data_IF_736010599479
#
_entry.id   IF_736010599479
#
_cell.length_a   1.000
_cell.length_b   1.000
_cell.length_c   1.000
_cell.angle_alpha   90.00
_cell.angle_beta   90.00
_cell.angle_gamma   90.00
#
_symmetry.space_group_name_H-M   'P 1'
#
loop_
_entity.id
_entity.type
_entity.pdbx_description
1 polymer ?
#
# COMPACT_ATOMS: atom_id res chain seq x y z
N UNK A 1 -0.65 -58.22 -14.30
CA UNK A 1 -1.55 -57.45 -14.52
C UNK A 1 -1.56 -56.48 -13.25
N UNK A 2 -1.87 -56.83 -11.77
CA UNK A 2 -1.28 -56.15 -11.22
C UNK A 2 -0.56 -54.93 -10.93
N UNK A 3 0.83 -55.71 -10.95
CA UNK A 3 2.05 -55.20 -11.08
C UNK A 3 2.07 -53.93 -11.45
N UNK A 4 1.99 -53.91 -13.24
CA UNK A 4 1.92 -53.39 -14.24
C UNK A 4 1.23 -51.91 -14.21
N UNK A 5 -0.08 -52.49 -13.38
CA UNK A 5 -1.07 -51.44 -12.90
C UNK A 5 -0.45 -50.63 -12.26
N UNK A 6 0.08 -51.02 -10.67
CA UNK A 6 0.87 -50.17 -9.54
C UNK A 6 2.40 -49.25 -10.22
N UNK A 7 2.47 -49.77 -11.14
CA UNK A 7 4.22 -49.32 -12.27
C UNK A 7 3.44 -47.47 -13.21
N UNK A 8 2.29 -47.83 -13.54
CA UNK A 8 1.47 -46.83 -14.59
C UNK A 8 1.27 -45.91 -13.32
N UNK A 9 0.07 -46.29 -12.05
CA UNK A 9 0.24 -45.18 -10.89
C UNK A 9 1.07 -44.68 -10.22
N UNK A 10 2.31 -45.56 -10.33
CA UNK A 10 3.44 -44.83 -9.71
C UNK A 10 3.89 -43.94 -10.83
N UNK A 11 4.43 -43.79 -11.96
CA UNK A 11 4.53 -43.01 -12.84
C UNK A 11 3.64 -41.71 -13.55
N UNK A 12 2.47 -41.80 -13.06
CA UNK A 12 1.42 -41.30 -13.26
C UNK A 12 1.66 -39.69 -11.74
N UNK A 13 1.64 -40.17 -10.74
CA UNK A 13 2.12 -39.89 -9.71
C UNK A 13 3.41 -38.86 -9.80
N UNK A 14 4.45 -39.42 -10.11
CA UNK A 14 5.74 -38.64 -10.70
C UNK A 14 5.71 -37.52 -11.68
N UNK A 15 4.88 -37.89 -12.52
CA UNK A 15 4.46 -36.80 -13.31
C UNK A 15 3.88 -35.66 -12.97
N UNK A 16 3.05 -36.17 -11.91
CA UNK A 16 1.53 -34.96 -11.31
C UNK A 16 2.82 -33.85 -10.68
N UNK A 17 4.06 -34.76 -9.58
CA UNK A 17 5.21 -33.39 -9.07
C UNK A 17 6.10 -32.75 -9.51
N UNK A 18 6.31 -32.90 -11.13
CA UNK A 18 6.62 -31.97 -11.95
C UNK A 18 5.67 -31.30 -12.74
N UNK A 19 4.90 -31.15 -12.63
CA UNK A 19 3.67 -30.17 -13.07
C UNK A 19 3.42 -29.18 -12.36
N UNK A 20 4.29 -28.85 -11.43
CA UNK A 20 3.51 -27.84 -10.13
C UNK A 20 4.80 -26.80 -10.29
N UNK A 21 5.78 -26.51 -11.01
CA UNK A 21 6.79 -25.29 -11.20
C UNK A 21 6.39 -24.91 -12.24
N UNK A 22 5.39 -24.62 -13.19
CA UNK A 22 5.11 -23.38 -13.96
C UNK A 22 5.05 -21.87 -12.95
N UNK A 23 6.32 -21.52 -12.95
CA UNK A 23 5.95 -20.11 -12.21
C UNK A 23 4.97 -19.28 -13.02
N UNK A 24 3.84 -19.29 -12.28
CA UNK A 24 2.60 -18.37 -12.89
C UNK A 24 3.38 -16.83 -12.55
N UNK A 25 4.09 -16.43 -14.14
CA UNK A 25 4.55 -14.80 -13.69
C UNK A 25 3.21 -13.82 -13.19
N UNK A 26 3.47 -14.00 -11.95
CA UNK A 26 2.66 -12.80 -11.55
C UNK A 26 3.09 -11.97 -11.81
N UNK A 27 2.34 -10.46 -11.98
CA UNK A 27 3.11 -9.32 -12.66
C UNK A 27 3.98 -8.78 -11.32
N UNK A 28 4.82 -8.51 -11.18
CA UNK A 28 5.46 -8.10 -9.71
C UNK A 28 4.55 -6.70 -9.51
N UNK A 29 3.88 -6.48 -8.46
CA UNK A 29 2.86 -5.55 -7.84
C UNK A 29 4.23 -4.35 -6.55
N UNK A 30 3.28 -2.95 -7.04
CA UNK A 30 4.48 -2.55 -5.75
C UNK A 30 3.07 -1.72 -5.45
N UNK A 31 2.37 -2.22 -3.56
CA UNK A 31 0.72 -1.63 -3.42
C UNK A 31 1.81 -0.23 -2.73
N UNK A 32 0.61 0.89 -3.30
CA UNK A 32 0.23 2.53 -2.27
C UNK A 32 -0.36 2.44 -1.74
N UNK A 33 -0.27 2.53 -0.80
CA UNK A 33 -1.39 2.77 0.79
C UNK A 33 -1.57 4.47 0.24
N UNK A 34 -2.88 4.48 0.24
CA UNK A 34 -3.54 6.35 0.06
C UNK A 34 -4.31 5.94 1.34
N UNK A 35 -3.45 6.71 2.29
CA UNK A 35 -4.11 6.91 3.61
C UNK A 35 -5.23 8.54 3.48
N UNK A 36 -6.19 8.61 3.29
CA UNK A 36 -7.00 10.16 3.06
C UNK A 36 -8.66 9.95 4.02
N UNK A 37 -8.81 11.02 3.91
CA UNK A 37 -9.97 10.95 4.63
C UNK A 37 -11.42 11.31 3.49
N UNK A 38 -12.29 10.28 3.05
CA UNK A 38 -13.30 9.97 2.23
C UNK A 38 -14.58 10.04 2.57
N UNK A 39 -14.57 10.37 4.31
CA UNK A 39 -15.70 11.01 4.93
C UNK A 39 -15.22 11.87 6.14
N UNK A 40 -16.42 12.05 7.12
CA UNK A 40 -15.99 13.11 8.18
C UNK A 40 -15.91 14.56 7.82
N UNK A 41 -15.20 15.20 8.53
CA UNK A 41 -15.29 16.76 8.50
C UNK A 41 -14.61 17.17 7.37
N UNK A 42 -13.41 16.65 6.95
CA UNK A 42 -12.42 16.29 5.88
C UNK A 42 -12.79 16.15 4.88
N UNK A 43 -13.56 15.19 4.55
CA UNK A 43 -14.13 14.03 3.45
C UNK A 43 -13.91 14.68 2.35
N UNK A 44 -14.41 16.02 1.98
CA UNK A 44 -14.22 16.43 0.69
C UNK A 44 -13.44 17.03 0.36
N UNK A 45 -12.14 17.46 1.20
CA UNK A 45 -10.67 17.69 0.56
C UNK A 45 -9.77 16.56 0.14
N UNK A 46 -10.11 15.26 1.29
CA UNK A 46 -9.58 13.91 1.06
C UNK A 46 -10.36 13.23 -0.28
N UNK A 47 -11.11 13.00 -0.94
CA UNK A 47 -11.47 13.10 -2.10
C UNK A 47 -11.16 13.54 -3.00
N UNK A 48 -10.19 14.85 -3.33
CA UNK A 48 -10.26 15.19 -4.07
C UNK A 48 -7.95 14.94 -4.46
N UNK A 49 -7.70 14.73 -3.56
CA UNK A 49 -6.81 13.94 -2.81
C UNK A 49 -6.34 12.78 -3.46
N UNK A 50 -7.31 11.87 -2.91
CA UNK A 50 -8.10 10.58 -3.65
C UNK A 50 -8.12 10.89 -5.48
N UNK A 51 -8.72 11.28 -5.89
CA UNK A 51 -9.12 11.31 -7.19
C UNK A 51 -7.43 11.45 -8.26
N UNK A 52 -6.76 12.82 -7.46
CA UNK A 52 -5.26 13.07 -7.95
C UNK A 52 -4.53 12.11 -7.83
N UNK A 53 -4.46 11.42 -6.96
CA UNK A 53 -3.69 10.17 -6.79
C UNK A 53 -3.78 8.77 -7.78
N UNK A 54 -5.79 8.74 -7.81
CA UNK A 54 -5.77 7.41 -8.83
C UNK A 54 -6.02 7.68 -10.44
N UNK A 55 -5.64 9.55 -10.57
CA UNK A 55 -5.58 10.26 -12.03
C UNK A 55 -3.92 9.78 -12.49
N UNK A 56 -2.63 10.15 -11.23
CA UNK A 56 -1.79 10.12 -11.39
C UNK A 56 -1.63 8.22 -11.49
N UNK A 57 -2.05 7.33 -11.31
CA UNK A 57 -1.71 5.98 -11.38
C UNK A 57 -2.24 5.72 -12.39
N UNK A 58 -3.36 5.96 -13.05
CA UNK A 58 -4.26 5.87 -14.69
C UNK A 58 -2.97 6.40 -15.28
N UNK A 59 -2.57 7.34 -15.32
CA UNK A 59 -1.93 7.98 -16.51
C UNK A 59 -0.29 7.33 -16.62
N UNK A 60 0.57 6.57 -15.39
CA UNK A 60 1.46 5.98 -14.96
C UNK A 60 1.49 4.77 -13.61
N UNK A 61 0.63 3.39 -15.01
CA UNK A 61 0.31 2.30 -13.84
C UNK A 61 1.69 1.37 -13.63
N UNK A 62 2.34 1.51 -14.16
CA UNK A 62 4.00 0.97 -13.68
C UNK A 62 4.89 1.38 -13.75
N UNK A 63 6.04 0.64 -12.81
CA UNK A 63 7.46 1.54 -13.16
C UNK A 63 8.10 0.62 -13.39
N UNK A 64 9.74 1.40 -13.51
CA UNK A 64 10.13 -0.07 -13.87
C UNK A 64 11.75 0.13 -12.61
N UNK A 65 11.95 -0.90 -12.04
CA UNK A 65 12.89 -0.89 -11.44
C UNK A 65 14.18 -2.15 -11.14
N UNK A 66 15.25 -1.45 -11.34
CA UNK A 66 16.58 -2.60 -11.97
C UNK A 66 16.36 -3.27 -12.76
N UNK A 67 15.34 -2.43 -13.79
CA UNK A 67 15.01 -3.34 -15.30
C UNK A 67 13.83 -3.74 -15.40
N UNK A 68 13.31 -4.31 -14.57
CA UNK A 68 11.86 -5.01 -13.88
C UNK A 68 10.53 -4.21 -13.79
N UNK A 69 9.73 -4.37 -14.71
CA UNK A 69 8.13 -3.42 -14.66
C UNK A 69 7.61 -4.22 -13.43
N UNK A 70 6.85 -3.17 -12.82
CA UNK A 70 6.22 -3.23 -11.44
C UNK A 70 5.04 -2.57 -12.37
N UNK A 71 3.43 -3.44 -11.64
CA UNK A 71 2.42 -2.89 -11.65
C UNK A 71 2.37 -1.94 -10.44
N UNK A 72 1.46 -0.73 -10.48
CA UNK A 72 1.44 -0.11 -9.01
C UNK A 72 -0.39 -0.60 -8.63
N UNK A 73 -0.37 -0.84 -7.50
CA UNK A 73 -1.90 -0.79 -6.90
C UNK A 73 -2.24 0.15 -5.77
N UNK A 74 -3.06 0.78 -6.19
CA UNK A 74 -3.36 1.42 -4.61
C UNK A 74 -4.52 0.63 -3.53
N UNK A 75 -4.24 1.15 -2.68
CA UNK A 75 -4.75 0.42 -1.27
C UNK A 75 -5.27 1.69 -0.69
N UNK A 76 -6.63 1.78 -0.58
CA UNK A 76 -7.19 3.16 -0.46
C UNK A 76 -8.05 2.87 0.70
N UNK A 77 -7.55 3.43 1.93
CA UNK A 77 -7.96 3.37 3.59
C UNK A 77 -8.27 4.41 3.91
N UNK A 78 -10.17 4.67 4.27
CA UNK A 78 -10.27 5.80 5.06
C UNK A 78 -10.75 6.62 6.46
N UNK A 79 -9.53 7.28 6.62
CA UNK A 79 -8.84 7.43 8.05
C UNK A 79 -10.22 8.35 8.79
N UNK A 80 -11.32 9.05 7.82
CA UNK A 80 -12.81 9.38 8.62
C UNK A 80 -12.70 10.65 9.02
N UNK A 81 -11.76 11.37 8.87
CA UNK A 81 -11.15 13.13 9.28
C UNK A 81 -10.71 12.87 10.76
N UNK A 82 -10.62 11.47 11.45
CA UNK A 82 -10.32 11.16 12.93
C UNK A 82 -9.41 10.03 13.42
N UNK A 83 -8.63 11.12 14.43
CA UNK A 83 -7.90 10.72 14.91
C UNK A 83 -7.84 9.08 15.70
N UNK A 84 -8.87 8.61 16.53
CA UNK A 84 -9.19 7.37 16.19
C UNK A 84 -9.16 6.55 15.45
N UNK A 85 -9.88 6.84 14.34
CA UNK A 85 -9.69 6.22 12.82
C UNK A 85 -8.48 5.74 12.49
N UNK A 86 -7.49 6.62 12.60
CA UNK A 86 -6.71 6.58 12.03
C UNK A 86 -5.40 5.91 12.39
N UNK A 87 -5.05 5.18 13.65
CA UNK A 87 -3.86 3.99 13.86
C UNK A 87 -4.52 3.27 13.01
N UNK A 88 -6.11 2.45 13.15
CA UNK A 88 -7.19 1.90 12.44
C UNK A 88 -6.88 1.30 11.10
N UNK A 89 -6.97 2.87 10.26
CA UNK A 89 -6.46 2.56 8.80
C UNK A 89 -4.92 2.31 8.36
N UNK A 90 -4.38 3.16 9.39
CA UNK A 90 -2.87 2.79 9.04
C UNK A 90 -2.31 1.24 9.38
N UNK A 91 -2.83 0.54 10.22
CA UNK A 91 -3.02 -0.79 10.92
C UNK A 91 -2.99 -1.66 9.43
N UNK A 92 -4.55 -1.10 9.00
CA UNK A 92 -4.46 -1.95 7.40
C UNK A 92 -4.07 -1.73 6.56
N UNK A 93 -3.32 -0.51 6.28
CA UNK A 93 -2.07 -0.45 5.16
C UNK A 93 -1.13 -1.07 5.73
N UNK A 94 -0.45 -1.25 6.91
CA UNK A 94 0.74 -2.16 7.74
C UNK A 94 0.39 -3.24 7.30
N UNK A 95 -0.82 -4.10 7.39
CA UNK A 95 -1.18 -5.37 7.40
C UNK A 95 -1.28 -5.81 5.72
N UNK A 96 -1.64 -4.89 4.81
CA UNK A 96 -1.92 -5.06 3.43
C UNK A 96 -0.32 -5.11 2.67
N UNK A 97 0.62 -4.64 3.89
CA UNK A 97 2.23 -4.42 3.30
C UNK A 97 2.11 -3.98 1.79
N UNK A 98 1.67 -2.53 2.23
CA UNK A 98 2.11 -1.37 1.48
C UNK A 98 3.47 -1.06 1.35
N UNK A 99 3.99 -0.19 0.68
CA UNK A 99 5.61 0.00 0.12
C UNK A 99 6.12 1.39 0.39
N UNK A 100 4.96 2.43 0.22
CA UNK A 100 4.81 4.02 0.83
C UNK A 100 3.26 4.28 0.95
N UNK A 101 3.01 5.40 2.00
CA UNK A 101 1.59 5.73 1.95
C UNK A 101 1.99 7.63 1.61
N UNK A 102 0.62 7.43 0.81
CA UNK A 102 0.56 8.90 1.06
C UNK A 102 -1.09 9.50 1.35
N UNK A 103 -0.33 10.49 1.83
CA UNK A 103 -2.05 11.37 2.88
C UNK A 103 -1.26 11.76 4.55
N UNK A 104 -2.06 12.07 4.96
CA UNK A 104 -3.19 12.46 5.00
C UNK A 104 -3.38 14.05 5.09
N UNK A 105 -5.08 14.39 4.17
CA UNK A 105 -5.47 15.96 4.12
C UNK A 105 -5.26 16.30 5.49
N UNK A 106 -5.54 15.71 6.72
CA UNK A 106 -5.70 16.33 7.83
C UNK A 106 -4.19 16.02 8.94
N UNK A 107 -3.67 17.07 9.57
CA UNK A 107 -2.13 16.98 9.92
C UNK A 107 -2.20 16.38 11.52
N UNK A 108 -3.79 16.24 12.19
CA UNK A 108 -3.96 15.85 13.39
C UNK A 108 -3.90 14.03 13.03
N UNK A 109 -4.88 13.68 11.80
CA UNK A 109 -4.61 12.32 11.48
C UNK A 109 -3.46 11.83 11.17
N UNK A 110 -2.72 12.80 10.51
CA UNK A 110 -1.02 12.41 9.83
C UNK A 110 -0.47 12.12 11.31
N UNK A 111 -0.39 12.51 12.47
CA UNK A 111 0.28 12.87 13.26
C UNK A 111 -0.11 11.43 14.15
N UNK A 112 -1.37 11.45 14.46
CA UNK A 112 -1.96 9.98 15.12
C UNK A 112 -1.15 8.71 14.78
N UNK A 113 -1.69 8.36 13.13
CA UNK A 113 -0.79 7.53 12.87
C UNK A 113 0.83 7.39 12.07
N UNK A 114 1.39 8.51 12.23
CA UNK A 114 2.65 8.40 12.36
C UNK A 114 3.71 7.48 12.86
N UNK A 115 3.73 6.93 14.45
CA UNK A 115 4.12 5.76 14.95
C UNK A 115 3.61 4.39 14.47
N UNK A 116 2.61 4.29 13.89
CA UNK A 116 2.41 2.76 12.87
C UNK A 116 2.86 3.05 11.85
N UNK A 117 3.52 3.80 11.06
CA UNK A 117 3.89 3.72 9.78
C UNK A 117 5.51 3.43 10.31
N UNK A 118 5.92 4.33 11.27
CA UNK A 118 7.04 4.44 11.46
C UNK A 118 7.71 3.02 12.23
N UNK A 119 7.39 2.56 13.05
CA UNK A 119 7.44 1.05 13.77
C UNK A 119 7.54 -0.18 12.77
N UNK A 120 6.51 0.00 11.79
CA UNK A 120 6.38 -1.16 10.49
C UNK A 120 7.49 -0.16 9.28
N UNK A 121 8.57 0.81 9.46
CA UNK A 121 9.29 0.82 8.57
C UNK A 121 9.24 1.45 7.55
N UNK A 122 7.69 2.09 7.36
CA UNK A 122 7.01 2.50 6.00
C UNK A 122 7.05 3.60 5.78
N UNK A 123 7.34 4.20 5.25
CA UNK A 123 7.45 5.84 4.63
C UNK A 123 5.89 6.28 4.31
N UNK A 124 5.88 7.43 4.76
CA UNK A 124 4.57 8.03 4.80
C UNK A 124 5.38 9.32 4.19
N UNK A 125 4.43 10.06 3.26
CA UNK A 125 4.26 11.52 2.57
C UNK A 125 2.75 12.14 2.31
N UNK A 126 3.37 13.27 3.18
CA UNK A 126 1.72 14.01 3.43
C UNK A 126 1.77 14.98 2.09
N UNK A 127 0.64 15.03 1.49
CA UNK A 127 0.31 16.07 0.94
C UNK A 127 -0.01 17.31 1.38
N UNK A 128 -1.13 17.25 1.69
CA UNK A 128 -1.55 19.06 2.43
C UNK A 128 -1.17 18.50 3.78
N UNK A 129 -0.75 18.14 4.28
CA UNK A 129 -0.81 17.93 6.09
C UNK A 129 0.74 19.18 6.27
N UNK A 130 -0.10 20.57 6.93
CA UNK A 130 0.78 21.59 7.06
C UNK A 130 1.50 21.92 8.24
N UNK A 131 0.50 21.12 9.35
CA UNK A 131 1.08 21.25 10.78
C UNK A 131 2.94 20.69 10.56
N UNK A 132 3.88 21.51 11.62
CA UNK A 132 4.80 21.27 11.63
C UNK A 132 5.08 19.70 12.42
N UNK A 133 4.57 19.69 13.40
CA UNK A 133 4.50 18.34 14.19
C UNK A 133 4.51 16.60 13.22
N UNK A 134 4.11 17.08 12.33
CA UNK A 134 3.71 15.75 11.56
C UNK A 134 4.90 15.48 10.90
N UNK A 135 6.48 15.54 10.60
CA UNK A 135 7.29 15.56 10.81
C UNK A 135 8.42 15.57 11.51
N UNK A 136 8.42 16.45 12.38
CA UNK A 136 9.04 16.59 13.95
C UNK A 136 9.25 15.54 14.56
N UNK A 137 10.56 15.01 14.41
CA UNK A 137 11.18 14.07 14.91
C UNK A 137 10.89 12.33 14.26
N UNK A 138 10.41 12.62 13.50
CA UNK A 138 9.52 11.47 12.64
C UNK A 138 10.75 11.10 11.45
N UNK A 139 11.74 10.17 11.04
CA UNK A 139 12.12 9.70 9.84
C UNK A 139 11.68 9.38 8.72
N UNK A 140 10.65 8.31 9.13
CA UNK A 140 9.74 8.33 8.00
C UNK A 140 8.63 9.16 7.56
N UNK A 141 8.13 10.09 8.02
CA UNK A 141 7.11 11.48 7.61
C UNK A 141 7.62 12.32 7.05
N UNK A 142 7.58 12.24 5.24
CA UNK A 142 7.77 13.23 4.61
C UNK A 142 6.58 14.05 3.96
N UNK A 143 6.73 15.14 3.21
CA UNK A 143 6.17 16.07 3.58
C UNK A 143 6.31 17.18 1.62
N UNK A 144 5.03 17.15 0.74
CA UNK A 144 5.58 17.49 0.03
C UNK A 144 4.73 19.10 -0.30
N UNK A 145 4.33 19.45 1.19
CA UNK A 145 3.13 20.75 1.09
C UNK A 145 3.75 21.89 2.01
N UNK A 146 3.75 23.52 2.21
CA UNK A 146 3.96 23.89 2.80
C UNK A 146 4.09 24.01 4.52
N UNK A 147 4.84 24.87 5.45
CA UNK A 147 4.62 24.24 6.58
C UNK A 147 3.94 25.45 7.08
N UNK A 148 2.49 25.26 7.85
CA UNK A 148 2.36 26.42 8.98
C UNK A 148 2.76 27.42 9.40
N UNK A 149 2.84 28.81 9.67
CA UNK A 149 4.21 29.30 10.31
C UNK A 149 4.25 29.67 11.72
#
# INVERSE_FOLDING_TARGET
MKKIIALLLAAVMVMCLFAGCASSGGSKVIKIGVFEPQSGDNGAGGKQEVLGIQYANSVKPTVTINGEEYKIELDIQDNQSSTDKAVSAAQQLVADKVSVVLGSYGSGVSIAASDTFKQAGIPAIGVTCTNPNVTAGNSHYFRICFLDP
#
